data_IF_802788513005
#
_entry.id   IF_802788513005
#
_cell.length_a   1.000
_cell.length_b   1.000
_cell.length_c   1.000
_cell.angle_alpha   90.00
_cell.angle_beta   90.00
_cell.angle_gamma   90.00
#
_symmetry.space_group_name_H-M   'P 1'
#
loop_
_entity.id
_entity.type
_entity.pdbx_description
1 polymer ?
#
# COMPACT_ATOMS: atom_id res chain seq x y z
N UNK A 1 38.74 1.78 16.92
CA UNK A 1 38.68 0.57 15.64
C UNK A 1 37.64 0.04 16.04
N UNK A 2 36.89 -1.03 16.95
CA UNK A 2 35.85 -1.64 16.60
C UNK A 2 34.73 -1.18 16.93
N UNK A 3 34.40 0.17 17.05
CA UNK A 3 33.44 0.61 17.17
C UNK A 3 33.09 1.67 15.56
N UNK A 4 33.92 1.73 14.69
CA UNK A 4 34.19 2.82 13.38
C UNK A 4 33.88 1.59 12.31
N UNK A 5 34.77 0.60 12.83
CA UNK A 5 33.99 -0.75 12.04
C UNK A 5 32.92 -1.51 12.40
N UNK A 6 32.15 -1.28 13.46
CA UNK A 6 30.41 -1.79 13.95
C UNK A 6 29.70 -0.74 12.91
N UNK A 7 30.02 0.53 13.27
CA UNK A 7 28.95 1.84 12.50
C UNK A 7 29.41 0.98 10.80
N UNK A 8 30.48 1.02 10.26
CA UNK A 8 30.38 1.10 8.94
C UNK A 8 29.70 -0.54 8.61
N UNK A 9 29.85 -1.39 9.53
CA UNK A 9 28.98 -2.52 9.01
C UNK A 9 27.42 -2.37 9.00
N UNK A 10 26.95 -1.38 9.58
CA UNK A 10 25.89 -0.76 10.05
C UNK A 10 25.32 -0.24 9.14
N UNK A 11 25.87 0.43 8.45
CA UNK A 11 26.10 1.73 7.54
C UNK A 11 25.45 0.63 6.03
N UNK A 12 26.49 -0.50 5.83
CA UNK A 12 26.65 -1.14 4.57
C UNK A 12 24.92 -1.79 4.43
N UNK A 13 24.82 -2.27 5.87
CA UNK A 13 23.63 -3.34 6.02
C UNK A 13 22.37 -2.19 5.62
N UNK A 14 22.49 -1.16 6.11
CA UNK A 14 21.02 -0.09 5.66
C UNK A 14 21.47 0.02 3.87
N UNK A 15 22.09 0.10 3.02
CA UNK A 15 22.26 0.36 2.13
C UNK A 15 21.48 -0.59 1.37
N UNK A 16 22.50 -2.33 1.23
CA UNK A 16 22.05 -3.06 0.87
C UNK A 16 20.29 -3.46 0.97
N UNK A 17 19.63 -2.61 1.91
CA UNK A 17 18.05 -3.30 2.40
C UNK A 17 17.77 -2.06 1.22
N UNK A 18 18.41 -0.58 0.99
CA UNK A 18 17.45 0.29 0.07
C UNK A 18 17.64 0.01 -1.28
N UNK A 19 18.87 -0.69 -1.98
CA UNK A 19 18.94 -1.50 -2.78
C UNK A 19 17.59 -3.03 -3.16
N UNK A 20 17.87 -3.56 -1.61
CA UNK A 20 16.82 -4.51 -1.86
C UNK A 20 15.34 -3.90 -2.36
N UNK A 21 14.74 -3.04 -0.88
CA UNK A 21 13.75 -2.19 -1.51
C UNK A 21 13.35 -1.65 -2.75
N UNK A 22 14.40 -0.85 -3.69
CA UNK A 22 14.06 -0.59 -4.58
C UNK A 22 13.99 -1.86 -5.67
N UNK A 23 14.73 -2.82 -5.56
CA UNK A 23 14.77 -3.97 -6.44
C UNK A 23 13.15 -4.79 -6.81
N UNK A 24 12.57 -4.92 -5.16
CA UNK A 24 11.52 -5.57 -4.92
C UNK A 24 10.42 -5.05 -5.58
N UNK A 25 10.03 -3.57 -5.24
CA UNK A 25 9.32 -2.59 -5.85
C UNK A 25 9.23 -2.52 -7.37
N UNK A 26 10.45 -2.82 -8.27
CA UNK A 26 10.44 -2.92 -9.62
C UNK A 26 10.27 -4.48 -10.17
N UNK A 27 10.57 -5.13 -9.64
CA UNK A 27 10.26 -6.47 -9.59
C UNK A 27 8.51 -6.89 -9.39
N UNK A 28 7.96 -6.52 -8.36
CA UNK A 28 6.41 -6.36 -8.10
C UNK A 28 5.85 -5.73 -9.57
N UNK A 29 5.90 -4.47 -9.45
CA UNK A 29 5.96 -3.93 -11.02
C UNK A 29 5.75 -4.43 -12.06
N UNK A 30 7.03 -5.03 -12.45
CA UNK A 30 6.85 -6.10 -13.74
C UNK A 30 5.82 -6.88 -13.86
N UNK A 31 5.71 -7.81 -12.59
CA UNK A 31 5.12 -8.98 -12.41
C UNK A 31 3.87 -8.39 -12.50
N UNK A 32 3.20 -7.68 -11.78
CA UNK A 32 1.76 -7.13 -12.19
C UNK A 32 1.48 -6.09 -13.18
N UNK A 33 2.40 -5.96 -14.09
CA UNK A 33 2.09 -4.85 -15.52
C UNK A 33 1.32 -5.28 -16.22
N UNK A 34 1.00 -6.52 -16.41
CA UNK A 34 -0.09 -7.11 -17.78
C UNK A 34 -1.09 -6.65 -16.93
N UNK A 35 -1.81 -7.21 -15.36
CA UNK A 35 -3.02 -7.05 -14.93
C UNK A 35 -2.73 -5.75 -15.12
N UNK A 36 -1.75 -4.62 -14.84
CA UNK A 36 -1.99 -3.19 -14.68
C UNK A 36 -2.90 -2.50 -15.64
N UNK A 37 -2.20 -2.73 -17.07
CA UNK A 37 -2.87 -2.41 -18.24
C UNK A 37 -3.92 -2.63 -18.53
N UNK A 38 -4.48 -4.11 -18.41
CA UNK A 38 -5.70 -4.70 -18.49
C UNK A 38 -6.76 -3.80 -17.61
N UNK A 39 -6.23 -4.06 -16.13
CA UNK A 39 -7.56 -3.48 -15.13
C UNK A 39 -7.46 -1.71 -14.97
N UNK A 40 -6.47 -1.21 -15.31
CA UNK A 40 -5.87 0.13 -14.68
C UNK A 40 -6.20 0.85 -15.89
N UNK A 41 -5.18 0.51 -17.15
CA UNK A 41 -5.31 1.65 -18.00
C UNK A 41 -6.21 1.49 -18.99
N UNK A 42 -6.76 0.56 -19.10
CA UNK A 42 -8.15 0.48 -20.05
C UNK A 42 -9.69 0.87 -19.59
N UNK A 43 -9.75 1.57 -18.39
CA UNK A 43 -10.60 2.08 -17.42
C UNK A 43 -10.45 3.11 -17.60
N UNK A 44 -12.21 4.10 -18.12
CA UNK A 44 -12.19 5.50 -17.73
C UNK A 44 -11.96 6.28 -16.55
N UNK A 45 -10.88 6.66 -16.71
CA UNK A 45 -10.07 7.89 -15.34
C UNK A 45 -11.18 8.41 -13.73
N UNK A 46 -10.84 7.36 -12.97
CA UNK A 46 -11.60 7.61 -11.62
C UNK A 46 -10.56 7.86 -10.27
N UNK A 47 -11.41 8.07 -9.45
CA UNK A 47 -10.70 8.72 -8.53
C UNK A 47 -9.87 7.72 -7.68
N UNK A 48 -10.30 5.98 -7.63
CA UNK A 48 -9.12 4.98 -7.46
C UNK A 48 -8.43 4.76 -8.75
N UNK A 49 -7.99 5.17 -9.48
CA UNK A 49 -7.03 5.02 -10.70
C UNK A 49 -6.13 6.08 -10.36
N UNK A 50 -6.59 7.06 -9.89
CA UNK A 50 -5.53 8.08 -9.44
C UNK A 50 -5.23 7.77 -7.96
N UNK A 51 -5.55 7.27 -6.97
CA UNK A 51 -4.79 6.90 -5.85
C UNK A 51 -4.03 5.23 -6.56
N UNK A 52 -4.62 4.52 -7.15
CA UNK A 52 -3.55 3.39 -7.62
C UNK A 52 -2.26 3.92 -8.23
N UNK A 53 -2.49 5.05 -9.25
CA UNK A 53 -1.32 5.40 -9.38
C UNK A 53 -0.04 6.41 -8.63
N UNK A 54 -0.41 6.80 -7.11
CA UNK A 54 0.08 7.99 -6.47
C UNK A 54 0.49 6.75 -5.33
N UNK A 55 0.24 5.46 -5.18
CA UNK A 55 0.17 4.84 -4.13
C UNK A 55 1.80 3.95 -4.94
N UNK A 56 1.40 3.75 -6.57
CA UNK A 56 2.08 2.56 -6.97
C UNK A 56 3.47 3.54 -7.35
N UNK A 57 3.55 4.67 -7.57
CA UNK A 57 4.39 6.05 -8.66
C UNK A 57 5.35 6.19 -7.55
N UNK A 58 4.66 6.54 -6.35
CA UNK A 58 5.28 7.51 -5.06
C UNK A 58 6.28 7.01 -4.39
N UNK A 59 6.23 5.76 -4.13
CA UNK A 59 7.59 5.03 -3.33
C UNK A 59 8.77 5.12 -4.58
N UNK A 60 8.63 5.09 -5.92
CA UNK A 60 10.09 5.15 -6.69
C UNK A 60 10.62 6.21 -6.51
N UNK A 61 9.93 7.71 -6.10
CA UNK A 61 10.30 9.02 -6.06
C UNK A 61 11.30 8.41 -4.14
N UNK A 62 10.40 8.18 -3.19
CA UNK A 62 11.03 8.35 -2.43
C UNK A 62 12.56 6.99 -1.93
N UNK A 63 12.21 6.38 -2.70
CA UNK A 63 13.55 4.85 -2.68
C UNK A 63 14.95 5.17 -3.71
N UNK A 64 14.40 6.79 -4.73
CA UNK A 64 15.32 6.82 -5.48
C UNK A 64 16.07 8.25 -4.49
N UNK A 65 15.16 8.39 -4.08
CA UNK A 65 15.98 9.98 -2.91
C UNK A 65 16.80 9.22 -1.63
N UNK A 66 16.43 8.16 -1.26
CA UNK A 66 16.95 7.18 0.10
C UNK A 66 18.32 6.77 -0.85
N UNK A 67 18.21 6.05 -1.61
CA UNK A 67 19.21 5.85 -2.30
C UNK A 67 20.16 6.36 -2.81
N UNK A 68 20.16 7.93 -3.15
CA UNK A 68 20.96 8.80 -3.50
C UNK A 68 21.67 9.54 -2.04
N UNK A 69 20.59 9.75 -0.81
CA UNK A 69 21.07 10.02 0.57
C UNK A 69 22.38 8.84 1.24
N UNK A 70 22.35 7.64 0.42
CA UNK A 70 22.99 6.65 1.27
C UNK A 70 24.09 6.39 0.06
N UNK A 71 23.97 6.44 -1.18
CA UNK A 71 25.25 6.16 -2.06
C UNK A 71 26.34 7.33 -2.86
N UNK A 72 25.36 8.59 -2.90
CA UNK A 72 26.01 9.80 -3.23
C UNK A 72 27.46 9.92 -2.97
N UNK A 73 28.58 9.99 -3.94
CA UNK A 73 29.55 10.07 -3.72
C UNK A 73 29.65 11.75 -3.22
N UNK A 74 30.69 11.88 -1.69
CA UNK A 74 30.55 13.43 -1.23
C UNK A 74 29.92 14.43 -1.35
N UNK A 75 28.43 14.08 -1.03
CA UNK A 75 27.25 14.97 -0.72
C UNK A 75 27.45 16.19 -0.31
N UNK A 76 27.00 17.41 -0.93
CA UNK A 76 26.77 18.52 -0.13
C UNK A 76 25.93 18.67 1.16
N UNK A 77 26.58 18.69 2.63
CA UNK A 77 25.42 18.85 3.64
C UNK A 77 23.58 19.44 3.72
N UNK A 78 23.80 20.47 2.50
CA UNK A 78 22.39 21.61 2.33
C UNK A 78 21.56 20.54 1.63
N UNK A 79 22.11 19.62 0.65
CA UNK A 79 21.82 19.21 -0.31
C UNK A 79 20.92 17.74 0.12
N UNK A 80 21.72 17.09 1.11
CA UNK A 80 21.39 15.47 1.80
C UNK A 80 20.11 16.15 2.64
N UNK A 81 20.44 17.76 3.91
CA UNK A 81 18.99 18.14 4.23
C UNK A 81 17.77 18.23 3.12
N UNK A 82 17.71 18.67 1.85
CA UNK A 82 16.52 18.87 1.47
C UNK A 82 16.17 17.80 0.49
N UNK A 83 16.70 16.73 0.25
CA UNK A 83 16.80 15.27 -0.57
C UNK A 83 15.76 14.10 0.75
N UNK A 84 16.50 14.42 1.93
CA UNK A 84 15.99 13.93 3.02
C UNK A 84 14.57 14.58 3.72
N UNK A 85 14.91 15.47 3.91
CA UNK A 85 13.69 16.28 4.14
C UNK A 85 12.29 16.07 3.10
N UNK A 86 12.56 15.75 1.73
CA UNK A 86 11.79 15.61 0.58
C UNK A 86 11.38 14.25 1.10
N UNK A 87 12.17 13.40 0.89
CA UNK A 87 12.08 12.07 1.37
C UNK A 87 11.08 11.37 2.07
N UNK A 88 11.46 12.12 3.37
CA UNK A 88 10.65 12.10 5.21
C UNK A 88 8.95 12.18 4.69
N UNK A 89 9.03 13.61 3.97
CA UNK A 89 7.46 13.71 4.01
C UNK A 89 6.99 13.17 2.88
N UNK A 90 7.43 12.61 1.74
CA UNK A 90 6.91 12.00 0.89
C UNK A 90 6.03 11.02 1.16
N UNK A 91 7.07 9.83 2.11
CA UNK A 91 7.33 8.24 3.07
C UNK A 91 6.23 8.74 4.23
N UNK A 92 5.66 10.06 4.52
CA UNK A 92 4.92 10.06 5.46
C UNK A 92 3.38 9.99 4.78
N UNK A 93 3.15 10.77 3.82
CA UNK A 93 2.29 11.36 2.98
C UNK A 93 1.69 10.12 2.43
N UNK A 94 2.59 9.05 1.26
CA UNK A 94 2.22 7.78 1.15
C UNK A 94 1.80 6.96 2.27
N UNK A 95 2.42 6.33 3.60
CA UNK A 95 1.66 5.48 4.26
C UNK A 95 0.57 6.44 4.63
N UNK A 96 -0.01 7.33 4.89
CA UNK A 96 -1.28 8.34 5.27
C UNK A 96 -2.26 7.71 3.92
N UNK A 97 -1.63 7.75 2.81
CA UNK A 97 -2.97 7.46 1.84
C UNK A 97 -2.89 5.73 1.52
N UNK A 98 -1.56 4.95 2.23
CA UNK A 98 -1.98 3.49 2.35
C UNK A 98 -3.25 3.17 3.46
N UNK A 99 -3.22 3.71 4.46
CA UNK A 99 -4.00 3.51 5.81
C UNK A 99 -5.08 4.05 5.20
N UNK A 100 -5.78 5.17 4.44
CA UNK A 100 -6.70 5.60 4.14
C UNK A 100 -7.30 4.51 2.97
N UNK A 101 -6.53 3.82 2.39
CA UNK A 101 -7.02 2.57 1.81
C UNK A 101 -7.22 1.63 2.12
N UNK A 102 -6.64 1.41 3.47
CA UNK A 102 -7.37 0.20 4.11
C UNK A 102 -8.16 0.74 5.41
N UNK A 103 -8.40 1.99 5.50
CA UNK A 103 -10.06 2.29 6.64
C UNK A 103 -11.22 2.07 5.12
N UNK A 104 -10.87 2.28 3.91
CA UNK A 104 -12.00 2.57 3.08
C UNK A 104 -12.60 0.85 2.55
N UNK A 105 -11.44 -0.17 2.60
CA UNK A 105 -11.79 -1.37 2.70
C UNK A 105 -12.49 -1.69 3.42
N UNK A 106 -12.22 -1.69 4.89
CA UNK A 106 -12.52 -2.18 6.13
C UNK A 106 -14.14 -1.53 6.46
N UNK A 107 -14.27 -0.06 5.74
CA UNK A 107 -15.44 0.10 5.95
C UNK A 107 -16.56 -0.23 4.72
N UNK A 108 -16.06 -1.06 3.44
CA UNK A 108 -16.94 -1.76 2.67
C UNK A 108 -17.05 -3.03 2.83
N UNK A 109 -16.60 -3.62 3.66
CA UNK A 109 -16.66 -4.97 4.97
C UNK A 109 -18.30 -4.43 5.79
N UNK A 110 -17.54 -3.41 6.42
CA UNK A 110 -19.05 -2.90 7.74
C UNK A 110 -20.01 -2.41 6.96
N UNK A 111 -20.65 -2.71 5.57
CA UNK A 111 -21.64 -2.78 4.34
C UNK A 111 -21.87 -1.01 4.65
N UNK A 112 -20.50 -0.43 4.31
CA UNK A 112 -20.97 1.26 4.33
C UNK A 112 -21.56 1.84 5.72
N UNK A 113 -21.22 1.01 7.28
CA UNK A 113 -22.34 1.75 8.11
C UNK A 113 -21.58 2.82 8.56
N UNK A 114 -22.44 4.10 8.60
CA UNK A 114 -21.90 5.14 9.06
C UNK A 114 -20.81 5.75 10.78
N UNK A 115 -21.84 4.48 11.40
CA UNK A 115 -20.93 3.72 12.72
C UNK A 115 -19.15 3.90 12.78
N UNK A 116 -18.96 3.16 11.26
CA UNK A 116 -17.26 2.76 11.05
C UNK A 116 -17.34 4.34 10.93
N UNK A 117 -17.51 5.40 10.10
CA UNK A 117 -16.93 6.65 9.46
C UNK A 117 -16.79 7.35 10.80
N UNK A 118 -17.48 7.55 11.78
CA UNK A 118 -17.94 8.60 12.79
C UNK A 118 -16.65 8.17 14.24
N UNK A 119 -16.40 6.98 14.01
CA UNK A 119 -15.03 6.18 15.21
C UNK A 119 -13.72 6.35 14.18
N UNK A 120 -13.73 5.71 12.72
CA UNK A 120 -11.89 6.01 12.01
C UNK A 120 -12.20 6.88 11.29
N UNK A 121 -12.44 7.91 10.90
CA UNK A 121 -12.47 9.03 10.73
C UNK A 121 -11.72 10.15 11.66
N UNK A 122 -12.27 10.65 12.74
CA UNK A 122 -11.02 11.57 13.70
C UNK A 122 -9.80 10.79 13.73
N UNK A 123 -9.73 9.24 14.06
CA UNK A 123 -8.73 8.93 14.71
C UNK A 123 -7.65 8.79 13.47
N UNK A 124 -8.27 8.28 12.13
CA UNK A 124 -7.06 8.72 11.07
C UNK A 124 -6.83 10.14 11.05
N UNK A 125 -7.62 11.11 11.66
CA UNK A 125 -7.26 12.31 11.37
C UNK A 125 -6.61 12.67 12.71
N UNK A 126 -6.50 12.12 13.62
CA UNK A 126 -5.70 12.64 14.69
C UNK A 126 -4.53 11.83 14.60
N UNK A 127 -4.61 10.37 14.13
CA UNK A 127 -2.92 10.31 13.48
C UNK A 127 -2.19 11.29 12.38
N UNK A 128 -2.87 11.50 11.41
CA UNK A 128 -2.71 12.57 10.86
C UNK A 128 -1.71 13.90 11.17
N UNK A 129 -2.50 13.77 12.13
CA UNK A 129 -2.08 15.41 12.73
C UNK A 129 -0.57 14.75 13.45
N UNK A 130 -0.98 13.58 14.22
CA UNK A 130 0.79 13.39 15.12
C UNK A 130 1.82 12.95 13.89
N UNK A 131 1.19 12.97 12.72
CA UNK A 131 2.34 12.58 12.16
C UNK A 131 3.04 13.58 11.47
N UNK A 132 2.03 14.52 10.79
CA UNK A 132 2.72 15.81 10.53
C UNK A 132 3.66 16.69 11.63
N UNK A 133 2.81 16.87 12.87
CA UNK A 133 3.84 17.34 13.93
C UNK A 133 4.83 16.39 14.06
N UNK A 134 5.18 15.15 14.25
CA UNK A 134 6.61 14.55 14.55
C UNK A 134 7.79 14.20 13.28
N UNK A 135 6.80 14.69 12.07
CA UNK A 135 7.83 14.94 10.71
C UNK A 135 8.12 16.20 11.09
N UNK A 136 7.28 17.10 11.30
CA UNK A 136 7.82 18.51 11.29
C UNK A 136 8.56 18.84 12.42
N UNK A 137 8.82 17.95 13.30
CA UNK A 137 9.70 18.39 14.65
C UNK A 137 11.14 17.50 14.31
N UNK A 138 10.66 16.41 13.53
CA UNK A 138 11.76 15.41 13.39
C UNK A 138 12.72 16.29 12.13
N UNK A 139 12.33 16.84 11.20
CA UNK A 139 12.95 17.87 10.17
C UNK A 139 13.48 19.00 10.34
N UNK A 140 13.21 19.46 11.45
CA UNK A 140 13.63 20.53 12.28
C UNK A 140 15.01 20.23 13.16
N UNK A 141 14.92 19.09 13.59
CA UNK A 141 15.73 18.15 14.17
C UNK A 141 17.17 17.99 13.47
N UNK A 142 16.60 17.61 12.46
CA UNK A 142 18.02 16.88 11.85
C UNK A 142 19.65 17.66 11.65
N UNK A 143 20.82 17.45 12.06
CA UNK A 143 22.23 18.08 11.18
C UNK A 143 22.82 17.25 10.63
N UNK A 144 23.20 18.00 9.43
CA UNK A 144 23.71 16.98 8.51
C UNK A 144 25.69 17.52 8.49
N UNK A 145 26.60 16.61 8.80
CA UNK A 145 28.06 17.35 8.69
C UNK A 145 28.57 16.78 7.87
N UNK A 146 29.63 16.84 7.39
CA UNK A 146 30.77 16.43 6.74
C UNK A 146 31.05 15.07 6.96
N UNK A 147 31.05 14.23 6.67
CA UNK A 147 32.07 12.73 6.70
C UNK A 147 33.36 13.07 7.41
N UNK A 148 34.03 12.76 8.38
CA UNK A 148 35.31 12.51 8.68
C UNK A 148 35.94 11.86 7.93
N UNK A 149 35.68 10.79 7.78
CA UNK A 149 35.95 10.03 6.39
C UNK A 149 35.31 10.22 5.01
N UNK A 150 35.86 10.75 3.96
CA UNK A 150 36.15 10.95 3.31
C UNK A 150 35.65 9.55 2.20
N UNK A 151 36.37 8.44 2.62
CA UNK A 151 35.87 7.14 1.39
C UNK A 151 34.84 6.37 1.47
N UNK A 152 33.73 6.96 2.80
CA UNK A 152 32.26 6.18 2.86
C UNK A 152 31.62 7.04 2.16
N UNK A 153 30.49 6.94 1.26
CA UNK A 153 29.40 7.58 0.34
C UNK A 153 28.29 7.42 0.79
N UNK A 154 27.33 8.73 0.96
CA UNK A 154 26.36 8.97 1.85
C UNK A 154 26.57 10.15 2.64
N UNK A 155 25.17 10.29 2.77
CA UNK A 155 25.13 11.64 4.08
C UNK A 155 25.33 11.30 5.27
N UNK A 156 25.61 12.23 6.30
CA UNK A 156 25.95 11.53 7.93
C UNK A 156 24.92 12.52 8.71
N UNK A 157 24.15 11.72 8.99
CA UNK A 157 23.36 12.37 10.15
C UNK A 157 24.07 12.64 11.33
N UNK A 158 24.24 13.46 12.29
CA UNK A 158 25.43 13.70 13.28
C UNK A 158 24.21 13.90 14.51
N UNK A 159 22.72 14.56 14.60
CA UNK A 159 22.21 14.73 15.11
C UNK A 159 20.50 14.53 15.36
N UNK A 160 20.24 13.95 15.15
CA UNK A 160 18.27 13.04 15.52
C UNK A 160 17.83 12.99 16.60
N UNK A 161 16.37 13.71 16.37
CA UNK A 161 15.40 13.33 17.33
C UNK A 161 14.88 11.86 17.23
N UNK A 162 14.64 11.08 18.37
CA UNK A 162 14.09 10.08 18.20
C UNK A 162 12.50 9.80 17.90
N UNK A 163 11.95 11.08 18.11
CA UNK A 163 10.80 11.81 18.07
C UNK A 163 10.16 11.25 16.79
N UNK A 164 10.07 10.75 15.90
CA UNK A 164 9.87 9.68 14.74
C UNK A 164 9.01 8.54 15.47
N UNK A 165 9.78 7.74 16.40
CA UNK A 165 8.90 6.26 17.28
C UNK A 165 7.57 6.87 17.62
N UNK A 166 7.15 8.03 17.44
CA UNK A 166 5.88 8.66 17.86
C UNK A 166 4.98 8.38 16.62
N UNK A 167 5.39 8.50 15.60
CA UNK A 167 4.96 8.51 14.16
C UNK A 167 4.28 6.58 14.15
N UNK A 168 5.32 6.53 14.43
CA UNK A 168 5.50 4.84 14.11
C UNK A 168 4.81 4.09 14.78
N UNK A 169 4.69 4.03 16.25
CA UNK A 169 3.62 3.89 17.45
C UNK A 169 2.20 4.31 17.42
N UNK A 170 1.70 5.34 16.49
CA UNK A 170 0.42 5.54 16.57
C UNK A 170 0.06 4.96 15.44
N UNK A 171 0.84 4.89 14.06
CA UNK A 171 1.13 3.82 12.94
C UNK A 171 0.45 2.16 13.40
N UNK A 172 1.60 1.96 14.22
CA UNK A 172 1.11 0.57 14.85
C UNK A 172 -0.16 0.18 15.65
N UNK A 173 -0.51 1.06 16.17
CA UNK A 173 -1.62 1.49 17.09
C UNK A 173 -2.80 1.17 15.91
N UNK A 174 -3.24 2.19 15.27
CA UNK A 174 -3.80 2.20 14.02
C UNK A 174 -4.19 0.96 13.38
N UNK A 175 -3.06 0.76 12.63
CA UNK A 175 -3.11 -0.26 11.88
C UNK A 175 -3.50 -1.83 12.46
N UNK A 176 -3.16 -1.83 13.68
CA UNK A 176 -3.67 -3.06 14.44
C UNK A 176 -4.52 -2.93 14.74
N UNK A 177 -5.82 -2.24 15.05
CA UNK A 177 -7.20 -1.59 15.19
C UNK A 177 -7.98 -1.84 13.81
N UNK A 178 -7.01 -1.67 13.05
CA UNK A 178 -7.94 -1.71 11.24
C UNK A 178 -8.09 -3.19 11.38
N UNK A 179 -6.45 -3.85 11.38
CA UNK A 179 -6.49 -5.63 11.22
C UNK A 179 -7.68 -6.38 11.97
N UNK A 180 -7.39 -5.83 13.54
CA UNK A 180 -8.03 -6.99 14.04
C UNK A 180 -9.68 -6.70 13.77
N UNK A 181 -10.09 -5.47 13.24
CA UNK A 181 -11.53 -5.37 12.76
C UNK A 181 -11.88 -6.00 11.77
N UNK A 182 -10.95 -5.90 10.61
CA UNK A 182 -11.00 -6.30 9.26
C UNK A 182 -10.86 -8.18 9.56
N UNK A 183 -10.14 -8.79 10.50
CA UNK A 183 -9.84 -10.25 10.55
C UNK A 183 -11.25 -10.45 11.25
N UNK A 184 -12.06 -10.28 12.42
CA UNK A 184 -12.95 -10.61 13.12
C UNK A 184 -14.57 -10.32 11.95
N UNK A 185 -14.67 -9.15 11.15
CA UNK A 185 -15.38 -9.27 10.43
C UNK A 185 -15.43 -10.01 9.20
N UNK A 186 -14.40 -10.42 9.03
CA UNK A 186 -14.56 -11.39 7.84
C UNK A 186 -14.70 -12.30 8.12
N UNK A 187 -14.17 -13.10 9.45
CA UNK A 187 -14.09 -14.40 10.01
C UNK A 187 -15.93 -14.50 10.11
N UNK A 188 -16.16 -13.75 10.95
CA UNK A 188 -17.79 -13.60 11.10
C UNK A 188 -18.61 -13.87 9.52
N UNK A 189 -18.37 -13.46 8.59
CA UNK A 189 -18.66 -12.65 6.61
C UNK A 189 -18.59 -14.84 6.58
N UNK A 190 -17.14 -15.20 6.63
CA UNK A 190 -16.80 -16.66 6.12
C UNK A 190 -17.53 -17.28 7.08
N UNK A 191 -18.39 -17.73 8.20
CA UNK A 191 -18.91 -18.00 8.87
C UNK A 191 -20.26 -18.53 8.47
N UNK A 192 -20.54 -17.06 8.06
CA UNK A 192 -22.51 -16.87 7.69
C UNK A 192 -22.39 -17.32 5.86
N UNK A 193 -21.59 -17.30 5.70
CA UNK A 193 -21.32 -17.40 3.80
C UNK A 193 -20.84 -18.72 3.30
N UNK A 194 -21.63 -19.81 2.77
CA UNK A 194 -20.74 -21.30 2.75
C UNK A 194 -19.76 -20.38 1.44
N UNK A 195 -18.37 -20.34 1.73
CA UNK A 195 -18.01 -19.35 1.14
C UNK A 195 -17.65 -19.17 -0.22
N UNK A 196 -17.76 -18.18 -1.15
CA UNK A 196 -17.09 -18.21 -2.55
C UNK A 196 -15.34 -17.90 -2.27
N UNK A 197 -14.80 -19.25 -3.33
CA UNK A 197 -13.64 -19.42 -3.30
C UNK A 197 -13.00 -17.77 -3.47
N UNK A 198 -13.62 -16.69 -3.87
CA UNK A 198 -13.12 -15.53 -4.29
C UNK A 198 -12.82 -14.68 -2.56
N UNK A 199 -14.10 -14.54 -1.84
CA UNK A 199 -14.00 -13.95 -0.61
C UNK A 199 -12.76 -14.65 0.12
N UNK A 200 -12.21 -16.04 0.27
CA UNK A 200 -11.15 -16.74 0.50
C UNK A 200 -9.34 -16.44 0.38
N UNK A 201 -9.65 -16.00 -1.32
CA UNK A 201 -8.68 -15.83 -1.77
C UNK A 201 -8.07 -14.03 -1.12
N UNK A 202 -9.67 -13.46 -1.30
CA UNK A 202 -9.59 -11.90 -0.87
C UNK A 202 -8.53 -11.67 0.56
N UNK A 203 -9.71 -12.76 1.11
CA UNK A 203 -9.14 -12.40 3.18
C UNK A 203 -7.21 -13.55 3.44
N UNK A 204 -7.07 -14.21 2.49
CA UNK A 204 -5.86 -15.03 2.87
C UNK A 204 -4.79 -14.06 2.33
N UNK A 205 -4.76 -13.08 0.97
CA UNK A 205 -4.27 -12.43 0.74
C UNK A 205 -4.05 -10.71 1.81
N UNK A 206 -4.91 -10.53 2.61
CA UNK A 206 -5.21 -9.61 3.54
C UNK A 206 -4.36 -10.10 5.02
N UNK A 207 -4.38 -11.52 5.24
CA UNK A 207 -3.48 -12.06 6.21
C UNK A 207 -2.01 -11.83 5.79
N UNK A 208 -2.06 -12.12 5.02
CA UNK A 208 -0.32 -11.92 4.45
C UNK A 208 0.01 -10.67 4.76
N UNK A 209 -0.74 -9.73 3.92
CA UNK A 209 -0.54 -8.31 4.46
C UNK A 209 0.00 -7.92 6.03
N UNK A 210 -0.84 -8.57 6.73
CA UNK A 210 -0.43 -7.78 7.94
C UNK A 210 0.69 -8.84 8.39
N UNK A 211 0.94 -9.81 8.52
CA UNK A 211 2.08 -10.62 8.84
C UNK A 211 3.41 -10.23 8.73
N UNK A 212 3.11 -9.44 7.36
CA UNK A 212 4.23 -8.73 6.53
C UNK A 212 4.44 -7.51 7.07
N UNK A 213 3.66 -6.82 7.53
CA UNK A 213 3.71 -4.83 7.85
C UNK A 213 3.62 -5.22 9.03
N UNK A 214 3.14 -5.27 9.86
CA UNK A 214 3.16 -5.63 11.08
C UNK A 214 5.12 -5.65 11.91
N UNK A 215 5.15 -6.66 11.92
CA UNK A 215 6.91 -6.77 11.87
C UNK A 215 7.69 -5.50 11.89
N UNK A 216 7.88 -5.73 10.44
CA UNK A 216 8.33 -3.80 10.16
C UNK A 216 8.01 -2.97 10.45
N UNK A 217 6.75 -2.56 10.92
CA UNK A 217 6.22 -0.89 11.40
C UNK A 217 6.70 -1.50 13.10
N UNK A 218 6.86 -2.71 14.14
CA UNK A 218 6.97 -3.04 14.83
C UNK A 218 8.69 -2.70 15.24
N UNK A 219 9.64 -3.53 14.34
CA UNK A 219 10.69 -2.94 14.06
C UNK A 219 11.17 -1.56 14.11
N UNK A 220 10.58 -0.56 13.12
CA UNK A 220 10.78 0.37 12.96
C UNK A 220 10.45 1.29 14.88
N UNK A 221 9.61 0.98 15.39
CA UNK A 221 9.39 1.54 17.03
C UNK A 221 10.62 1.11 17.59
N UNK A 222 11.36 0.11 17.42
CA UNK A 222 12.20 -0.63 18.33
C UNK A 222 13.74 -0.01 17.45
N UNK A 223 13.84 0.03 16.50
CA UNK A 223 14.96 0.88 15.70
C UNK A 223 14.83 2.14 16.51
N UNK A 224 13.97 2.76 15.99
CA UNK A 224 14.21 4.45 16.82
C UNK A 224 13.68 5.06 17.95
N UNK A 225 13.86 3.79 18.81
CA UNK A 225 14.12 3.93 20.50
C UNK A 225 15.42 3.50 21.06
N UNK A 226 15.57 2.79 20.50
CA UNK A 226 17.10 1.62 21.25
C UNK A 226 18.44 1.92 20.14
N UNK A 227 18.45 1.77 18.52
CA UNK A 227 19.18 1.96 17.64
C UNK A 227 19.64 3.09 17.30
N UNK A 228 21.15 3.41 17.28
CA UNK A 228 22.03 4.60 16.75
C UNK A 228 21.77 4.95 15.44
N UNK A 229 22.10 6.03 15.38
CA UNK A 229 21.12 6.97 13.71
C UNK A 229 21.31 6.13 12.62
N UNK A 230 22.41 5.52 12.48
CA UNK A 230 22.95 4.48 11.36
C UNK A 230 22.44 3.63 10.66
N UNK A 231 20.75 2.90 11.81
CA UNK A 231 20.25 2.25 11.42
C UNK A 231 18.79 2.60 11.32
N UNK A 232 18.53 3.93 11.30
CA UNK A 232 16.79 4.35 11.60
C UNK A 232 16.36 3.69 10.10
N UNK A 233 17.04 4.02 9.05
CA UNK A 233 16.03 3.96 8.00
C UNK A 233 16.13 2.47 7.56
N UNK A 234 16.33 1.53 7.93
CA UNK A 234 16.42 0.17 8.03
C UNK A 234 15.52 -0.40 7.90
N UNK A 235 14.16 -0.01 8.35
CA UNK A 235 13.16 -0.92 8.00
C UNK A 235 11.99 0.33 7.54
N UNK A 236 12.60 1.40 7.66
CA UNK A 236 11.41 2.78 7.39
C UNK A 236 10.76 2.57 5.66
N UNK A 237 12.29 2.26 5.11
CA UNK A 237 12.02 1.89 3.45
C UNK A 237 11.41 1.04 3.26
N UNK A 238 11.39 -0.16 3.65
CA UNK A 238 10.95 -1.57 3.67
C UNK A 238 9.53 -1.48 3.98
N UNK A 239 8.81 -0.82 5.00
CA UNK A 239 7.49 -0.56 5.46
C UNK A 239 7.18 0.12 4.33
N UNK A 240 7.61 0.85 4.08
CA UNK A 240 6.88 1.96 2.97
C UNK A 240 6.71 1.28 1.46
N UNK A 241 7.55 0.41 1.24
CA UNK A 241 7.64 0.07 0.02
C UNK A 241 6.87 -1.30 0.24
N UNK A 242 6.60 -1.97 1.31
CA UNK A 242 5.50 -2.88 1.37
C UNK A 242 4.07 -2.40 1.61
N UNK A 243 3.98 -1.61 1.98
CA UNK A 243 2.30 -0.57 2.06
C UNK A 243 2.07 -0.04 0.69
N UNK A 244 3.05 -0.29 -0.42
CA UNK A 244 2.56 0.42 -1.80
C UNK A 244 2.27 -0.75 -2.32
N UNK A 245 2.97 -2.00 -2.30
CA UNK A 245 3.06 -3.20 -2.92
C UNK A 245 1.82 -4.48 -2.60
N UNK A 246 1.32 -3.71 -1.24
CA UNK A 246 -0.04 -4.44 -1.11
C UNK A 246 -1.22 -3.83 -1.46
N UNK A 247 -1.17 -2.40 -1.00
CA UNK A 247 -2.38 -1.64 -1.87
C UNK A 247 -2.42 -1.87 -2.93
N UNK A 248 -1.63 -1.59 -3.80
CA UNK A 248 -1.67 -1.86 -5.36
C UNK A 248 -2.06 -3.21 -5.45
N UNK A 249 -1.63 -4.71 -4.74
CA UNK A 249 -2.38 -5.63 -5.07
C UNK A 249 -3.69 -5.87 -4.66
N UNK A 250 -4.19 -5.26 -3.75
CA UNK A 250 -5.13 -5.01 -3.14
C UNK A 250 -6.08 -4.53 -4.11
N UNK A 251 -6.15 -3.49 -5.16
CA UNK A 251 -6.69 -2.71 -5.67
C UNK A 251 -7.37 -3.18 -7.19
N UNK A 252 -5.74 -3.93 -7.66
CA UNK A 252 -6.14 -5.03 -8.45
C UNK A 252 -6.66 -6.31 -8.34
N UNK A 253 -6.39 -7.09 -7.19
CA UNK A 253 -7.19 -8.05 -6.65
C UNK A 253 -9.22 -7.47 -7.08
N UNK A 254 -9.28 -6.02 -6.20
CA UNK A 254 -11.09 -5.81 -6.67
C UNK A 254 -11.25 -5.58 -7.66
N UNK A 255 -10.17 -4.93 -8.77
CA UNK A 255 -11.10 -4.58 -10.16
C UNK A 255 -10.71 -5.81 -10.86
N UNK A 256 -10.14 -6.83 -10.71
CA UNK A 256 -10.04 -8.27 -11.67
C UNK A 256 -11.68 -8.70 -10.93
N UNK A 257 -11.62 -9.05 -9.74
CA UNK A 257 -13.03 -9.44 -9.23
C UNK A 257 -14.78 -8.77 -9.98
N UNK A 258 -14.37 -7.37 -9.96
CA UNK A 258 -15.05 -6.25 -10.72
C UNK A 258 -15.42 -6.72 -12.16
N UNK A 259 -14.25 -6.80 -12.79
CA UNK A 259 -14.73 -7.37 -14.31
C UNK A 259 -14.92 -8.86 -14.44
N UNK A 260 -14.79 -9.88 -13.64
CA UNK A 260 -14.71 -11.26 -13.80
C UNK A 260 -16.33 -11.66 -14.09
N UNK A 261 -16.17 -12.56 -15.22
CA UNK A 261 -17.15 -13.46 -15.17
C UNK A 261 -17.74 -14.31 -13.90
N UNK A 262 -19.11 -14.43 -13.34
CA UNK A 262 -19.68 -15.04 -12.22
C UNK A 262 -20.15 -15.89 -12.69
N UNK A 263 -19.40 -17.30 -13.46
CA UNK A 263 -20.44 -18.32 -13.39
C UNK A 263 -21.24 -18.69 -12.37
N UNK A 264 -22.33 -19.04 -12.26
CA UNK A 264 -23.31 -19.62 -11.25
C UNK A 264 -24.46 -20.81 -11.89
N UNK A 265 -24.06 -22.42 -11.55
CA UNK A 265 -24.82 -23.28 -12.35
C UNK A 265 -26.42 -22.95 -11.64
N UNK A 266 -27.21 -22.55 -12.35
CA UNK A 266 -28.89 -22.74 -12.40
C UNK A 266 -29.09 -23.46 -12.60
N UNK A 267 -29.73 -24.66 -11.93
CA UNK A 267 -30.64 -25.75 -12.02
C UNK A 267 -31.79 -25.35 -12.26
N UNK A 268 -32.18 -25.46 -13.35
CA UNK A 268 -34.04 -25.17 -13.78
C UNK A 268 -34.98 -26.72 -13.56
N UNK A 269 -36.40 -26.49 -13.56
CA UNK A 269 -36.63 -27.15 -12.64
C UNK A 269 -37.09 -28.79 -13.84
N UNK A 270 -36.61 -28.58 -14.86
CA UNK A 270 -36.83 -29.32 -16.07
C UNK A 270 -35.59 -29.13 -16.49
N UNK A 271 -34.67 -30.19 -16.29
CA UNK A 271 -33.43 -31.16 -16.67
C UNK A 271 -32.29 -30.83 -17.67
N UNK A 272 -32.47 -29.04 -17.94
CA UNK A 272 -31.02 -28.24 -18.58
C UNK A 272 -30.74 -27.51 -17.72
N UNK A 273 -29.38 -27.69 -17.60
CA UNK A 273 -28.59 -26.41 -16.72
C UNK A 273 -28.35 -25.70 -18.12
N UNK A 274 -28.93 -24.23 -17.52
CA UNK A 274 -28.12 -22.59 -17.72
C UNK A 274 -27.57 -22.28 -17.45
N UNK A 275 -26.47 -21.17 -17.81
CA UNK A 275 -25.63 -20.66 -16.96
C UNK A 275 -26.60 -19.02 -16.91
N UNK A 276 -26.56 -18.61 -15.83
CA UNK A 276 -27.71 -17.43 -15.33
C UNK A 276 -26.80 -16.67 -14.61
N UNK A 277 -26.10 -16.04 -15.40
CA UNK A 277 -24.96 -14.57 -14.91
C UNK A 277 -25.82 -13.52 -14.03
N UNK A 278 -25.91 -13.74 -12.86
CA UNK A 278 -26.48 -12.47 -12.26
C UNK A 278 -25.39 -11.38 -11.42
N UNK A 279 -25.40 -10.12 -10.99
CA UNK A 279 -24.10 -9.64 -10.09
C UNK A 279 -24.58 -10.06 -8.92
N UNK A 280 -23.08 -10.43 -8.08
CA UNK A 280 -23.35 -10.62 -6.45
C UNK A 280 -23.39 -8.95 -5.82
N UNK A 281 -24.27 -8.08 -5.53
CA UNK A 281 -24.29 -7.14 -4.95
C UNK A 281 -23.14 -7.15 -3.84
N UNK A 282 -21.77 -6.96 -3.94
CA UNK A 282 -21.37 -5.92 -2.68
C UNK A 282 -21.40 -4.43 -3.40
N UNK A 283 -22.19 -3.89 -3.18
CA UNK A 283 -22.25 -2.86 -3.43
C UNK A 283 -21.09 -2.03 -3.05
N UNK A 284 -20.20 -1.76 -3.65
CA UNK A 284 -18.87 -1.11 -4.20
C UNK A 284 -18.97 0.73 -5.02
N UNK A 285 -20.12 0.69 -4.95
CA UNK A 285 -20.39 2.27 -6.06
C UNK A 285 -19.65 3.36 -5.60
N UNK A 286 -18.73 3.37 -4.34
CA UNK A 286 -17.41 4.12 -4.21
C UNK A 286 -16.01 3.81 -5.27
N UNK A 287 -16.26 2.26 -5.65
CA UNK A 287 -15.13 2.19 -6.64
C UNK A 287 -15.41 2.61 -8.25
N UNK A 288 -16.61 1.85 -8.30
CA UNK A 288 -17.55 2.39 -9.32
C UNK A 288 -18.51 3.45 -9.25
N UNK A 289 -17.62 5.13 -9.41
CA UNK A 289 -18.26 5.98 -9.94
C UNK A 289 -18.20 6.12 -11.71
N UNK A 290 -19.05 5.23 -11.87
CA UNK A 290 -19.44 5.41 -13.28
C UNK A 290 -20.61 5.83 -13.43
N UNK A 291 -21.09 7.04 -13.95
CA UNK A 291 -22.79 7.31 -14.02
C UNK A 291 -23.09 6.67 -15.38
N UNK A 292 -24.25 6.31 -14.93
CA UNK A 292 -24.99 5.36 -15.50
C UNK A 292 -25.39 5.49 -17.59
N UNK A 293 -24.32 5.46 -17.94
CA UNK A 293 -24.43 5.44 -19.49
C UNK A 293 -25.30 4.98 -20.25
N UNK A 294 -26.55 5.39 -20.09
CA UNK A 294 -27.87 4.47 -21.13
C UNK A 294 -27.66 4.06 -22.31
N UNK A 295 -26.24 4.58 -22.99
CA UNK A 295 -26.08 4.46 -24.11
C UNK A 295 -24.78 3.92 -25.07
N UNK A 296 -24.22 2.93 -23.69
CA UNK A 296 -23.54 2.21 -24.25
C UNK A 296 -24.04 0.61 -25.12
N UNK A 297 -23.55 0.55 -26.35
CA UNK A 297 -23.96 -0.33 -26.94
C UNK A 297 -23.70 -2.00 -26.52
N UNK A 298 -24.30 -3.01 -26.22
CA UNK A 298 -24.12 -3.98 -25.60
C UNK A 298 -22.90 -4.70 -26.73
N UNK A 299 -21.97 -5.35 -26.08
CA UNK A 299 -21.02 -5.72 -26.38
C UNK A 299 -21.19 -7.46 -26.79
N UNK A 300 -22.64 -7.45 -26.15
CA UNK A 300 -23.83 -8.81 -25.99
C UNK A 300 -24.38 -9.12 -27.77
N UNK A 301 -24.42 -7.66 -28.20
CA UNK A 301 -25.62 -7.77 -29.62
C UNK A 301 -25.22 -8.47 -30.58
N UNK A 302 -23.44 -8.64 -30.51
CA UNK A 302 -22.66 -9.03 -31.84
C UNK A 302 -22.70 -10.46 -31.54
N UNK A 303 -22.58 -11.25 -30.83
CA UNK A 303 -22.37 -12.77 -30.48
C UNK A 303 -23.73 -13.26 -30.86
N UNK A 304 -24.65 -12.62 -30.73
CA UNK A 304 -26.53 -13.09 -30.98
C UNK A 304 -26.13 -13.24 -32.78
N UNK A 305 -26.22 -12.35 -33.51
CA UNK A 305 -25.94 -12.06 -34.86
C UNK A 305 -25.38 -13.04 -35.38
N UNK A 306 -24.15 -13.71 -34.64
CA UNK A 306 -23.03 -14.65 -35.62
C UNK A 306 -23.68 -16.10 -35.10
N UNK A 307 -24.76 -16.03 -34.40
CA UNK A 307 -25.11 -17.86 -34.02
C UNK A 307 -26.37 -17.96 -34.77
N UNK A 308 -26.93 -17.33 -35.47
CA UNK A 308 -28.28 -17.18 -36.17
C UNK A 308 -27.91 -17.42 -37.74
N UNK A 309 -26.80 -16.79 -37.97
CA UNK A 309 -26.56 -16.96 -39.40
C UNK A 309 -25.88 -18.26 -39.98
N UNK A 310 -25.35 -19.24 -39.12
CA UNK A 310 -25.34 -20.51 -38.79
C UNK A 310 -25.97 -21.70 -39.10
N UNK A 311 -27.47 -21.01 -38.26
CA UNK A 311 -28.87 -22.31 -38.10
C UNK A 311 -29.83 -21.61 -39.09
N UNK A 312 -29.19 -20.57 -40.60
CA UNK A 312 -30.52 -20.77 -41.38
C UNK A 312 -30.29 -21.27 -42.59
#
# INVERSE_FOLDING_TARGET
>A
MSDLATSVHRLYAVKYVQVASMTLLVYDTAVLMDQEVELIWSTKVNVVQIFYFISRYSPYLDTVLNIYDYLAPNPNPRTCYITYSIGSVLTAVGIAFSEMILIIRTYALFKRSRKFLYIFGPLWIAACSIAVWSVSDFVKSIVFERRPEPQIPGCYMAVVSPIVFVCFATLLIIETIIVICTIWKGVTLLREVKSSPFMRAFYRDSILFYFAIFPLTIGNVVVFLTAPTELLDLFDTLTRVFHSLLCCRIILHLRAAGHGPITTPYVAPNSTVYTLTRPVECDFSMWDDAPEDQDRPSYAAREIEMVDRENG
#
